data_IF_334607099263
#
_entry.id   IF_334607099263
#
_cell.length_a   1.000
_cell.length_b   1.000
_cell.length_c   1.000
_cell.angle_alpha   90.00
_cell.angle_beta   90.00
_cell.angle_gamma   90.00
#
_symmetry.space_group_name_H-M   'P 1'
#
loop_
_entity.id
_entity.type
_entity.pdbx_description
1 polymer ?
#
# COMPACT_ATOMS: atom_id res chain seq x y z
N UNK A 1 -3.56 47.90 -30.52
CA UNK A 1 -4.20 47.12 -29.93
C UNK A 1 -4.17 45.80 -30.22
N UNK A 2 -3.19 44.75 -29.69
CA UNK A 2 -2.86 43.64 -30.08
C UNK A 2 -3.52 43.03 -29.00
N UNK A 3 -4.57 41.91 -29.62
CA UNK A 3 -5.35 40.72 -28.73
C UNK A 3 -4.57 39.41 -28.58
N UNK A 4 -3.62 38.85 -27.68
CA UNK A 4 -3.14 38.04 -28.03
C UNK A 4 -4.12 36.64 -27.42
N UNK A 5 -4.00 35.52 -28.40
CA UNK A 5 -4.97 34.23 -27.95
C UNK A 5 -4.00 33.71 -27.38
N UNK A 6 -4.46 32.87 -26.20
CA UNK A 6 -3.38 31.77 -25.62
C UNK A 6 -4.29 30.36 -25.71
N UNK A 7 -4.25 29.59 -26.81
CA UNK A 7 -4.77 28.61 -26.91
C UNK A 7 -4.79 27.72 -25.22
N UNK A 8 -6.10 27.07 -25.04
CA UNK A 8 -6.41 26.46 -23.78
C UNK A 8 -5.72 25.17 -24.08
N UNK A 9 -4.87 24.36 -23.26
CA UNK A 9 -4.38 22.93 -23.71
C UNK A 9 -5.52 22.28 -22.89
N UNK A 10 -6.54 21.38 -23.45
CA UNK A 10 -7.77 20.82 -23.04
C UNK A 10 -6.83 19.27 -22.90
N UNK A 11 -6.37 19.00 -21.38
CA UNK A 11 -6.14 17.83 -20.91
C UNK A 11 -6.94 16.96 -20.96
N UNK A 12 -7.52 15.85 -22.37
CA UNK A 12 -8.02 15.27 -21.81
C UNK A 12 -7.84 13.77 -21.43
N UNK A 13 -8.36 13.94 -20.19
CA UNK A 13 -7.92 12.86 -18.73
C UNK A 13 -9.00 11.42 -19.21
N UNK A 14 -8.11 10.94 -20.26
CA UNK A 14 -8.14 9.24 -20.25
C UNK A 14 -8.74 8.30 -19.32
N UNK A 15 -10.17 8.60 -19.58
CA UNK A 15 -10.90 7.46 -18.52
C UNK A 15 -10.41 5.93 -18.39
N UNK A 16 -8.94 5.34 -17.82
CA UNK A 16 -9.10 4.52 -18.20
C UNK A 16 -9.97 3.38 -17.12
N UNK A 17 -10.92 2.85 -18.00
CA UNK A 17 -11.99 1.44 -17.53
C UNK A 17 -11.14 0.44 -16.20
N UNK A 18 -11.20 0.99 -15.17
CA UNK A 18 -11.05 -0.26 -14.41
C UNK A 18 -11.80 -0.82 -13.86
N UNK A 19 -11.78 -1.94 -13.91
CA UNK A 19 -12.89 -3.04 -13.39
C UNK A 19 -13.44 -2.98 -11.83
N UNK A 20 -14.07 -3.08 -11.40
CA UNK A 20 -15.11 -2.82 -9.96
C UNK A 20 -14.03 -3.85 -9.50
N UNK A 21 -13.53 -3.98 -8.80
CA UNK A 21 -13.10 -4.93 -7.50
C UNK A 21 -14.10 -5.19 -6.34
N UNK A 22 -14.15 -6.52 -6.60
CA UNK A 22 -15.23 -6.75 -5.40
C UNK A 22 -14.27 -6.85 -4.11
N UNK A 23 -15.52 -6.19 -3.32
CA UNK A 23 -14.74 -5.99 -1.76
C UNK A 23 -14.59 -7.37 -1.02
N UNK A 24 -15.23 -8.25 -1.06
CA UNK A 24 -13.96 -9.62 -0.74
C UNK A 24 -13.26 -10.38 -0.98
N UNK A 25 -12.52 -9.64 -2.31
CA UNK A 25 -11.54 -10.36 -3.07
C UNK A 25 -10.30 -9.61 -2.26
N UNK A 26 -10.50 -8.23 -1.78
CA UNK A 26 -9.51 -7.13 -1.05
C UNK A 26 -9.57 -7.55 0.71
N UNK A 27 -10.67 -8.48 1.06
CA UNK A 27 -10.40 -9.54 2.29
C UNK A 27 -8.93 -10.34 2.62
N UNK A 28 -9.37 -10.96 1.53
CA UNK A 28 -8.11 -11.74 1.52
C UNK A 28 -7.09 -11.65 1.14
N UNK A 29 -6.51 -10.32 0.88
CA UNK A 29 -5.59 -9.44 1.16
C UNK A 29 -4.31 -9.87 2.09
N UNK A 30 -4.71 -9.68 3.28
CA UNK A 30 -4.73 -10.04 4.85
C UNK A 30 -3.98 -11.18 4.46
N UNK A 31 -4.75 -12.28 4.17
CA UNK A 31 -4.32 -13.56 4.55
C UNK A 31 -3.08 -14.10 3.26
N UNK A 32 -2.70 -13.22 2.65
CA UNK A 32 -1.93 -13.22 1.73
C UNK A 32 -0.27 -12.64 2.19
N UNK A 33 -0.66 -11.46 3.21
CA UNK A 33 0.70 -10.70 3.38
C UNK A 33 1.88 -11.06 3.33
N UNK A 34 2.21 -12.35 4.23
CA UNK A 34 3.37 -13.16 4.27
C UNK A 34 3.46 -14.23 3.24
N UNK A 35 2.21 -14.71 2.24
CA UNK A 35 2.59 -15.33 1.71
C UNK A 35 3.13 -15.57 0.16
N UNK A 36 4.07 -16.62 0.38
CA UNK A 36 5.26 -16.51 -1.54
C UNK A 36 4.10 -17.17 -2.69
N UNK A 37 4.67 -16.81 -3.34
CA UNK A 37 4.46 -17.48 -4.30
C UNK A 37 5.14 -18.36 -5.04
N UNK A 38 5.03 -19.52 -5.16
CA UNK A 38 5.91 -20.94 -6.02
C UNK A 38 5.54 -20.59 -7.40
N UNK A 39 6.26 -19.98 -8.37
CA UNK A 39 6.55 -19.85 -9.42
C UNK A 39 6.92 -20.44 -9.93
N UNK A 40 6.49 -21.20 -11.52
CA UNK A 40 7.25 -22.21 -12.18
C UNK A 40 8.26 -21.39 -12.70
N UNK A 41 9.01 -22.35 -13.37
CA UNK A 41 10.43 -21.63 -13.71
C UNK A 41 10.00 -20.85 -14.88
N UNK A 42 9.00 -20.94 -15.61
CA UNK A 42 8.56 -20.21 -17.10
C UNK A 42 8.00 -18.69 -16.10
N UNK A 43 7.88 -18.77 -15.28
CA UNK A 43 7.28 -17.58 -14.90
C UNK A 43 7.65 -16.46 -14.26
N UNK A 44 8.96 -17.13 -13.50
CA UNK A 44 10.42 -16.94 -12.72
C UNK A 44 10.49 -15.91 -14.18
N UNK A 45 10.67 -16.37 -15.08
CA UNK A 45 11.50 -16.00 -16.40
C UNK A 45 10.60 -14.64 -17.21
N UNK A 46 9.36 -14.97 -16.97
CA UNK A 46 8.22 -14.15 -17.88
C UNK A 46 8.17 -12.88 -16.71
N UNK A 47 8.42 -13.13 -15.21
CA UNK A 47 8.20 -11.41 -14.62
C UNK A 47 9.38 -11.23 -13.66
N UNK A 48 10.59 -12.16 -14.34
CA UNK A 48 11.74 -11.41 -13.88
C UNK A 48 12.45 -11.53 -12.46
N UNK A 49 11.79 -12.17 -11.67
CA UNK A 49 11.57 -12.15 -10.40
C UNK A 49 11.03 -10.90 -9.73
N UNK A 50 10.30 -10.39 -10.32
CA UNK A 50 9.16 -8.91 -9.83
C UNK A 50 8.31 -9.71 -8.73
N UNK A 51 7.93 -10.70 -8.39
CA UNK A 51 7.29 -11.28 -7.93
C UNK A 51 7.89 -12.32 -7.23
N UNK A 52 7.54 -11.76 -5.57
CA UNK A 52 8.06 -12.96 -4.49
C UNK A 52 7.07 -13.22 -3.89
N UNK A 53 5.70 -12.62 -3.60
CA UNK A 53 4.77 -12.91 -2.80
C UNK A 53 3.40 -12.79 -3.38
N UNK A 54 2.47 -13.23 -2.96
CA UNK A 54 1.18 -13.60 -3.34
C UNK A 54 0.31 -12.32 -3.05
N UNK A 55 0.64 -11.23 -2.24
CA UNK A 55 -0.13 -9.87 -2.30
C UNK A 55 0.23 -9.34 -3.51
N UNK A 56 1.87 -9.12 -3.91
CA UNK A 56 1.96 -8.90 -5.06
C UNK A 56 1.25 -9.23 -6.41
N UNK A 57 1.40 -10.18 -6.71
CA UNK A 57 0.38 -10.99 -7.58
C UNK A 57 -1.17 -10.11 -7.63
N UNK A 58 -1.90 -10.09 -6.65
CA UNK A 58 -3.38 -9.66 -6.70
C UNK A 58 -2.95 -8.18 -6.38
N UNK A 59 -2.29 -7.25 -5.57
CA UNK A 59 -2.36 -5.83 -5.78
C UNK A 59 -2.05 -5.64 -7.39
N UNK A 60 -1.40 -6.14 -7.95
CA UNK A 60 -0.61 -5.67 -9.38
C UNK A 60 -1.79 -6.32 -10.47
N UNK A 61 -2.35 -7.80 -10.10
CA UNK A 61 -3.76 -8.14 -11.09
C UNK A 61 -4.91 -7.19 -11.02
N UNK A 62 -4.91 -6.83 -9.77
CA UNK A 62 -6.42 -5.93 -9.65
C UNK A 62 -6.22 -4.38 -9.97
N UNK A 63 -4.94 -3.76 -9.87
CA UNK A 63 -4.72 -2.55 -10.03
C UNK A 63 -4.22 -2.82 -12.13
N UNK A 64 -4.62 -3.52 -12.70
CA UNK A 64 -3.78 -3.75 -13.76
C UNK A 64 -2.56 -4.12 -14.29
N UNK A 65 -1.63 -4.15 -13.92
CA UNK A 65 -0.09 -3.99 -14.15
C UNK A 65 -0.42 -4.74 -14.68
N UNK A 66 0.89 -4.32 -16.15
CA UNK A 66 1.41 -5.64 -16.76
C UNK A 66 2.50 -5.65 -16.90
N UNK A 67 3.34 -6.37 -16.06
CA UNK A 67 4.68 -7.57 -15.69
C UNK A 67 5.41 -7.23 -16.74
N UNK A 68 6.71 -6.95 -16.93
CA UNK A 68 7.08 -7.03 -18.05
C UNK A 68 7.35 -6.10 -19.08
N UNK A 69 6.02 -5.30 -19.38
CA UNK A 69 5.54 -4.45 -20.12
C UNK A 69 5.86 -2.75 -19.44
N UNK A 70 4.98 -3.03 -18.61
CA UNK A 70 4.82 -1.49 -17.29
C UNK A 70 6.45 -1.26 -16.70
N UNK A 71 6.79 -0.25 -16.68
CA UNK A 71 7.78 0.74 -16.61
C UNK A 71 7.45 0.83 -14.75
N UNK A 72 8.67 1.24 -13.82
CA UNK A 72 8.18 1.07 -12.28
C UNK A 72 7.33 2.08 -12.30
N UNK A 73 7.66 3.49 -13.48
CA UNK A 73 6.77 4.54 -12.68
C UNK A 73 5.16 4.42 -13.09
N UNK A 74 4.63 3.37 -14.05
CA UNK A 74 3.59 2.93 -14.67
C UNK A 74 2.83 2.35 -13.78
N UNK A 75 3.65 1.30 -12.85
CA UNK A 75 3.48 -0.02 -11.89
C UNK A 75 2.95 1.10 -10.74
N UNK A 76 3.81 1.57 -10.34
CA UNK A 76 3.58 2.90 -9.31
C UNK A 76 2.06 3.50 -9.22
N UNK A 77 2.08 4.29 -10.62
CA UNK A 77 1.01 4.85 -10.95
C UNK A 77 -0.56 4.24 -10.84
N UNK A 78 -0.43 3.01 -11.39
CA UNK A 78 -1.59 1.60 -11.64
C UNK A 78 -1.90 1.61 -9.90
N UNK A 79 -0.84 1.27 -9.09
CA UNK A 79 -1.35 1.08 -7.63
C UNK A 79 -1.69 1.71 -6.99
N UNK A 80 -1.08 3.13 -7.13
CA UNK A 80 -1.67 4.08 -5.99
C UNK A 80 -3.03 4.57 -6.70
N UNK A 81 -3.56 4.97 -8.21
CA UNK A 81 -4.63 4.58 -8.72
C UNK A 81 -5.89 3.15 -7.80
N UNK A 82 -5.39 2.06 -7.90
CA UNK A 82 -6.08 1.07 -7.23
C UNK A 82 -6.17 1.43 -5.77
N UNK A 83 -5.32 1.97 -4.91
CA UNK A 83 -5.24 1.86 -3.69
C UNK A 83 -6.34 2.76 -3.34
N UNK A 84 -6.53 4.22 -3.98
CA UNK A 84 -7.13 5.55 -3.64
C UNK A 84 -8.62 4.80 -3.45
N UNK A 85 -9.00 3.89 -4.91
CA UNK A 85 -10.14 3.55 -5.29
C UNK A 85 -10.76 2.49 -4.50
N UNK A 86 -9.47 2.06 -4.00
CA UNK A 86 -10.00 0.76 -2.69
C UNK A 86 -9.43 0.58 -1.02
N UNK A 87 -8.77 1.96 -0.74
CA UNK A 87 -8.68 2.45 0.10
C UNK A 87 -9.74 1.67 2.06
N UNK A 88 -10.99 1.83 1.54
CA UNK A 88 -11.71 2.02 2.55
C UNK A 88 -11.98 0.30 2.54
N UNK A 89 -11.73 -0.53 1.97
CA UNK A 89 -11.98 -2.25 1.69
C UNK A 89 -10.22 -3.01 2.22
N UNK A 90 -9.34 -1.78 1.57
CA UNK A 90 -8.19 -2.55 2.54
C UNK A 90 -8.24 -2.70 3.55
N UNK A 91 -9.00 -3.50 4.54
CA UNK A 91 -9.00 -3.93 6.13
C UNK A 91 -8.59 -4.29 6.10
N UNK A 92 -8.13 -5.13 7.40
CA UNK A 92 -7.74 -6.34 8.46
C UNK A 92 -8.46 -6.41 9.38
N UNK A 93 -9.13 -7.75 9.66
CA UNK A 93 -9.76 -8.38 11.08
C UNK A 93 -9.77 -9.57 11.29
N UNK A 94 -8.10 -9.62 11.71
CA UNK A 94 -7.43 -11.17 11.98
C UNK A 94 -7.44 -11.08 13.88
N UNK A 95 -7.76 -12.35 14.40
CA UNK A 95 -7.94 -12.30 15.54
C UNK A 95 -6.70 -11.57 16.75
N UNK A 96 -5.28 -12.02 15.95
CA UNK A 96 -4.24 -11.57 16.78
C UNK A 96 -3.76 -9.91 16.07
N UNK A 97 -4.62 -9.20 15.51
CA UNK A 97 -4.70 -7.25 15.61
C UNK A 97 -5.30 -7.03 16.38
N UNK A 98 -4.30 -6.09 16.94
CA UNK A 98 -5.31 -5.65 18.10
C UNK A 98 -6.42 -3.58 17.41
N UNK A 99 -6.38 -3.74 16.22
CA UNK A 99 -7.12 -2.97 15.46
C UNK A 99 -8.28 -3.63 14.41
N UNK A 100 -9.58 -3.05 15.49
CA UNK A 100 -10.60 -4.37 14.50
C UNK A 100 -10.94 -3.27 13.23
N UNK A 101 -10.93 -3.80 12.17
CA UNK A 101 -10.93 -3.29 10.64
C UNK A 101 -9.98 -2.62 10.48
N UNK A 102 -8.69 -2.60 10.99
CA UNK A 102 -7.63 -1.94 10.97
C UNK A 102 -7.36 -1.83 9.52
N UNK A 103 -6.26 -0.55 8.66
CA UNK A 103 -5.94 -0.46 7.70
C UNK A 103 -4.81 -2.03 7.51
N UNK A 104 -4.63 -2.13 6.10
CA UNK A 104 -3.58 -3.54 5.82
C UNK A 104 -2.01 -3.31 6.16
N UNK A 105 -2.20 -1.71 5.91
CA UNK A 105 -0.85 -1.48 6.56
C UNK A 105 -0.35 -1.27 7.90
N UNK A 106 -1.55 -0.92 8.79
CA UNK A 106 -1.37 -1.50 10.11
C UNK A 106 -1.23 -2.94 10.37
N UNK A 107 -1.78 -3.19 10.20
CA UNK A 107 -1.71 -5.18 9.88
C UNK A 107 0.05 -5.53 9.90
N UNK A 108 -0.07 -5.33 8.62
CA UNK A 108 1.59 -5.14 8.20
C UNK A 108 2.51 -5.02 9.23
N UNK A 109 2.59 -3.89 9.85
CA UNK A 109 3.26 -3.31 10.86
C UNK A 109 2.94 -4.64 11.83
N UNK A 110 2.01 -4.90 12.06
CA UNK A 110 1.54 -5.63 13.58
C UNK A 110 2.58 -7.36 13.23
N UNK A 111 2.70 -7.47 11.99
CA UNK A 111 3.05 -8.84 11.21
C UNK A 111 4.88 -8.86 11.04
N UNK A 112 5.14 -7.30 11.18
CA UNK A 112 6.62 -7.21 11.06
C UNK A 112 7.09 -7.71 9.84
N UNK A 113 6.17 -7.52 8.82
CA UNK A 113 6.25 -8.10 7.00
C UNK A 113 6.98 -6.95 6.50
N UNK A 114 8.09 -6.64 6.74
CA UNK A 114 8.97 -6.01 6.18
C UNK A 114 8.86 -5.54 4.54
N UNK A 115 8.75 -7.05 3.59
CA UNK A 115 8.63 -6.65 2.60
C UNK A 115 7.63 -5.93 1.64
N UNK A 116 5.96 -6.06 2.61
CA UNK A 116 4.92 -5.43 1.95
C UNK A 116 4.95 -3.66 2.55
N UNK A 117 6.30 -3.69 3.48
CA UNK A 117 6.20 -2.51 4.17
C UNK A 117 6.88 -1.75 3.29
N UNK A 118 7.90 -1.98 2.54
CA UNK A 118 8.70 -1.46 1.73
C UNK A 118 8.37 -1.21 0.37
N UNK A 119 7.39 -2.18 -0.39
CA UNK A 119 6.31 -1.60 -1.86
C UNK A 119 5.95 -1.22 -1.17
N UNK A 120 5.13 -0.82 -0.18
CA UNK A 120 3.73 0.64 0.24
C UNK A 120 4.48 1.74 0.02
N UNK A 121 5.66 1.96 0.62
CA UNK A 121 6.71 2.72 0.33
C UNK A 121 6.96 3.08 -0.68
N UNK A 122 8.02 2.50 -1.50
CA UNK A 122 7.85 2.31 -2.91
C UNK A 122 7.10 2.45 -3.56
N UNK A 123 5.89 2.34 -3.71
CA UNK A 123 4.46 2.44 -4.79
C UNK A 123 4.45 3.98 -4.17
N UNK A 124 4.43 4.26 -2.72
CA UNK A 124 3.71 5.83 -2.78
C UNK A 124 2.51 6.05 -2.23
N UNK A 125 1.92 5.02 -1.54
CA UNK A 125 0.41 4.77 -1.66
C UNK A 125 0.20 6.08 -0.63
N UNK A 126 -1.60 5.86 -0.19
CA UNK A 126 -1.16 6.99 0.65
C UNK A 126 -1.27 6.37 2.14
N UNK A 127 -0.69 6.73 2.87
CA UNK A 127 -0.33 6.63 4.11
C UNK A 127 -1.04 7.89 5.48
N UNK A 128 -1.53 8.56 4.96
CA UNK A 128 -2.35 9.57 5.77
C UNK A 128 -3.85 9.09 6.30
N UNK A 129 -4.04 8.10 5.74
CA UNK A 129 -5.89 7.55 6.03
C UNK A 129 -5.84 7.45 7.78
N UNK A 130 -6.94 7.91 8.16
CA UNK A 130 -7.28 7.51 9.56
C UNK A 130 -8.16 6.70 10.06
N UNK A 131 -7.74 5.10 10.44
CA UNK A 131 -8.51 4.03 10.60
C UNK A 131 -9.79 4.91 11.50
N UNK A 132 -11.21 4.71 11.02
CA UNK A 132 -12.43 4.90 12.10
C UNK A 132 -12.23 3.91 13.55
N UNK A 133 -11.72 2.32 13.02
CA UNK A 133 -11.70 2.07 14.27
C UNK A 133 -11.10 2.33 15.93
N UNK A 134 -9.71 2.92 15.79
CA UNK A 134 -9.36 3.45 16.52
C UNK A 134 -8.81 4.85 16.21
N UNK A 135 -9.40 5.69 15.31
CA UNK A 135 -9.06 7.12 15.19
C UNK A 135 -7.41 7.31 15.18
N UNK A 136 -6.91 6.54 14.56
CA UNK A 136 -5.12 6.47 14.82
C UNK A 136 -4.88 6.58 12.91
N UNK A 137 -3.90 7.20 12.64
CA UNK A 137 -2.90 6.95 11.45
C UNK A 137 -2.34 6.04 11.23
N UNK A 138 -1.30 5.68 10.54
CA UNK A 138 -0.36 4.25 10.47
C UNK A 138 0.85 4.97 11.40
N UNK A 139 1.02 6.33 11.50
CA UNK A 139 2.11 7.00 11.74
C UNK A 139 2.05 6.84 14.00
N UNK A 140 0.39 7.28 13.92
CA UNK A 140 0.24 6.80 15.34
C UNK A 140 0.16 5.75 15.93
N UNK A 141 -0.16 4.91 15.04
CA UNK A 141 0.06 3.71 15.83
C UNK A 141 1.02 2.60 15.70
N UNK A 142 2.39 2.87 14.88
CA UNK A 142 3.50 3.03 14.66
C UNK A 142 3.94 3.34 16.18
N UNK A 143 4.00 4.96 16.28
CA UNK A 143 4.54 5.48 17.70
C UNK A 143 3.70 4.58 19.21
N UNK A 144 2.89 4.06 18.84
CA UNK A 144 2.14 3.81 20.04
C UNK A 144 2.54 2.54 20.06
N UNK A 145 3.03 1.58 19.34
CA UNK A 145 3.60 0.07 19.05
C UNK A 145 5.35 0.19 19.71
N UNK A 146 5.54 1.39 19.42
CA UNK A 146 7.21 1.88 19.62
C UNK A 146 7.52 1.79 21.35
N UNK A 147 6.17 2.58 22.14
CA UNK A 147 5.98 3.11 23.28
C UNK A 147 5.91 1.49 24.18
N UNK A 148 4.89 0.77 23.31
CA UNK A 148 4.66 -0.53 24.48
C UNK A 148 6.54 -1.94 24.38
N UNK A 149 6.93 -1.32 23.23
CA UNK A 149 8.16 -2.27 22.70
C UNK A 149 9.17 -1.98 23.33
N UNK A 150 9.16 -0.72 24.23
CA UNK A 150 10.31 -0.07 25.03
C UNK A 150 11.37 -1.09 25.48
N UNK A 151 12.61 -1.41 25.67
CA UNK A 151 13.53 -1.91 26.15
C UNK A 151 13.36 -3.60 25.66
N UNK A 152 12.33 -3.79 24.80
CA UNK A 152 12.51 -5.50 24.29
C UNK A 152 12.94 -5.21 22.76
N UNK A 153 13.58 -6.63 22.33
CA UNK A 153 13.79 -6.55 21.11
C UNK A 153 13.36 -5.88 19.74
N UNK A 154 11.88 -5.30 20.18
CA UNK A 154 11.67 -5.11 19.39
C UNK A 154 10.93 -3.45 18.98
N UNK A 155 11.59 -2.67 19.78
CA UNK A 155 11.92 -1.94 19.99
C UNK A 155 12.85 -0.50 18.74
N UNK A 156 14.04 -1.52 18.21
CA UNK A 156 14.88 -1.11 17.06
C UNK A 156 13.58 -1.13 15.95
N UNK A 157 12.85 -2.35 15.61
CA UNK A 157 12.42 -2.21 14.73
C UNK A 157 10.85 -1.20 14.40
N UNK A 158 10.66 -0.50 15.55
CA UNK A 158 9.45 -0.29 15.37
C UNK A 158 10.20 1.31 15.29
N UNK A 159 11.49 1.67 15.82
CA UNK A 159 12.11 3.06 15.64
C UNK A 159 12.57 2.89 13.65
N UNK A 160 12.71 1.74 13.73
CA UNK A 160 12.73 1.63 11.83
C UNK A 160 11.94 2.32 10.98
N UNK A 161 10.22 1.55 11.13
CA UNK A 161 9.61 1.25 10.73
C UNK A 161 8.52 3.53 10.84
N UNK A 162 8.95 3.59 11.59
CA UNK A 162 8.58 5.33 12.61
C UNK A 162 9.46 6.00 11.43
N UNK A 163 10.93 5.90 11.21
CA UNK A 163 11.36 6.65 10.38
C UNK A 163 11.46 6.39 9.01
N UNK A 164 10.75 4.92 8.32
CA UNK A 164 10.27 4.73 6.84
C UNK A 164 9.28 5.53 6.82
N UNK A 165 8.48 5.42 7.28
CA UNK A 165 6.90 6.01 7.24
C UNK A 165 6.71 7.47 7.00
N UNK A 166 7.62 7.96 7.99
CA UNK A 166 7.82 9.21 8.43
C UNK A 166 8.60 10.10 6.84
N UNK A 167 9.63 9.34 6.70
CA UNK A 167 10.48 9.87 5.45
C UNK A 167 9.27 9.95 4.07
N UNK A 168 8.80 8.54 4.02
CA UNK A 168 7.47 8.81 3.11
C UNK A 168 6.45 9.63 2.89
N UNK A 169 6.44 10.63 4.11
CA UNK A 169 5.46 11.83 4.20
C UNK A 169 3.96 11.34 4.97
N UNK A 170 4.53 10.32 5.73
CA UNK A 170 3.28 9.57 6.72
C UNK A 170 3.15 10.91 7.72
N UNK A 171 1.72 11.07 8.29
CA UNK A 171 1.83 12.07 8.96
C UNK A 171 0.97 11.44 10.45
N UNK A 172 1.04 11.94 11.85
CA UNK A 172 0.18 11.97 13.19
C UNK A 172 -1.09 12.66 12.11
N UNK A 173 -2.10 11.86 13.01
CA UNK A 173 -3.53 12.52 13.01
C UNK A 173 -3.46 14.26 13.15
N UNK A 174 -2.94 14.21 14.42
CA UNK A 174 -2.97 16.00 14.83
C UNK A 174 -2.12 17.06 13.63
N UNK A 175 -1.39 16.77 12.70
CA UNK A 175 -0.77 17.24 11.19
C UNK A 175 -1.81 16.89 10.08
N UNK A 176 -2.63 16.53 10.40
CA UNK A 176 -3.43 16.22 8.88
C UNK A 176 -4.40 17.89 8.81
#
# INVERSE_FOLDING_TARGET
>A
MLRMIIPALLLTISQLNFAQTKPASLKTLCALVDSRVELSKEEKEKYNHQLVYRFEEKIYKLANVEIGKDSAGMIRSKVQQFWIQNEEHLTCDALSFNVAKGSIIKFAISRMFDDFIEDIIEWGVALNKVDTSDNRTVLDYIADEQSKSKGTALEPVYIRYYKQFRTAGAKHRKEL
#
